data_IF_562859019782
#
_entry.id   IF_562859019782
#
_cell.length_a   1.000
_cell.length_b   1.000
_cell.length_c   1.000
_cell.angle_alpha   90.00
_cell.angle_beta   90.00
_cell.angle_gamma   90.00
#
_symmetry.space_group_name_H-M   'P 1'
#
loop_
_entity.id
_entity.type
_entity.pdbx_description
1 polymer ?
#
# COMPACT_ATOMS: atom_id res chain seq x y z
N UNK A 1 -5.29 1.31 16.03
CA UNK A 1 -6.17 1.79 15.43
C UNK A 1 -7.77 2.30 15.51
N UNK A 2 -8.28 3.49 15.14
CA UNK A 2 -9.47 3.66 15.44
C UNK A 2 -10.64 3.03 14.47
N UNK A 3 -11.49 2.08 15.08
CA UNK A 3 -12.11 1.17 14.68
C UNK A 3 -13.21 2.75 13.76
N UNK A 4 -13.46 2.41 12.41
CA UNK A 4 -14.45 3.41 11.61
C UNK A 4 -15.74 2.54 11.88
N UNK A 5 -16.67 3.66 11.75
CA UNK A 5 -17.86 3.15 11.94
C UNK A 5 -18.37 2.69 10.85
N UNK A 6 -19.21 1.95 10.49
CA UNK A 6 -19.74 0.76 9.16
C UNK A 6 -21.36 1.52 8.99
N UNK A 7 -21.73 2.09 10.35
CA UNK A 7 -23.27 2.11 10.22
C UNK A 7 -24.16 2.59 9.67
N UNK A 8 -23.59 3.25 8.32
CA UNK A 8 -24.36 3.95 7.12
C UNK A 8 -23.50 3.91 6.15
N UNK A 9 -22.98 2.34 5.76
CA UNK A 9 -22.20 1.62 5.08
C UNK A 9 -23.27 1.30 3.99
N UNK A 10 -22.98 0.91 2.13
CA UNK A 10 -23.90 0.50 1.76
C UNK A 10 -23.64 -0.34 1.01
N UNK A 11 -23.88 -0.88 -0.37
CA UNK A 11 -23.90 -1.46 -1.52
C UNK A 11 -23.90 -0.38 -2.76
N UNK A 12 -22.99 -0.20 -3.35
CA UNK A 12 -23.45 0.78 -4.51
C UNK A 12 -22.95 0.22 -5.72
N UNK A 13 -23.21 -0.20 -7.00
CA UNK A 13 -22.83 -0.59 -8.17
C UNK A 13 -22.10 0.31 -9.08
N UNK A 14 -20.97 -0.27 -9.30
CA UNK A 14 -19.73 0.21 -9.79
C UNK A 14 -20.34 1.06 -10.86
N UNK A 15 -21.25 1.14 -11.96
CA UNK A 15 -21.66 1.69 -12.75
C UNK A 15 -22.51 2.74 -12.52
N UNK A 16 -23.05 2.89 -11.36
CA UNK A 16 -23.62 3.90 -10.83
C UNK A 16 -22.56 5.04 -10.20
N UNK A 17 -21.45 4.48 -9.65
CA UNK A 17 -20.05 5.46 -9.33
C UNK A 17 -19.49 5.77 -10.47
N UNK A 18 -19.36 4.95 -11.74
CA UNK A 18 -18.21 4.99 -12.59
C UNK A 18 -18.61 4.97 -14.20
N UNK A 19 -18.36 5.75 -15.06
CA UNK A 19 -18.04 5.53 -16.43
C UNK A 19 -16.38 4.78 -16.44
N UNK A 20 -17.08 3.42 -16.76
CA UNK A 20 -15.90 2.63 -17.27
C UNK A 20 -15.73 2.19 -18.95
N UNK A 21 -14.34 2.66 -19.06
CA UNK A 21 -14.04 2.30 -20.25
C UNK A 21 -12.93 1.37 -20.36
N UNK A 22 -12.89 0.39 -21.44
CA UNK A 22 -11.09 0.10 -21.49
C UNK A 22 -10.49 0.73 -22.19
N UNK A 23 -9.39 0.42 -21.78
CA UNK A 23 -7.94 1.79 -21.62
C UNK A 23 -7.84 0.94 -23.38
N UNK A 24 -6.81 1.68 -24.06
CA UNK A 24 -6.34 1.76 -25.76
C UNK A 24 -5.07 0.95 -24.84
N UNK A 25 -4.18 0.09 -26.41
CA UNK A 25 -3.21 -0.37 -25.95
C UNK A 25 -2.32 -0.03 -27.21
N UNK A 26 -0.89 0.66 -26.31
CA UNK A 26 0.38 0.62 -27.24
C UNK A 26 1.09 -0.63 -26.70
N UNK A 27 2.14 -1.53 -27.73
CA UNK A 27 2.89 -2.84 -27.17
C UNK A 27 4.04 -1.91 -26.25
N UNK A 28 4.77 -2.48 -26.01
CA UNK A 28 6.16 -2.11 -24.80
C UNK A 28 6.90 -2.16 -26.24
N UNK A 29 6.95 -2.80 -27.57
CA UNK A 29 7.92 -3.14 -28.65
C UNK A 29 7.45 -1.82 -29.66
N UNK A 30 6.52 -0.97 -29.40
CA UNK A 30 6.65 -0.11 -30.53
C UNK A 30 7.04 1.15 -29.43
N UNK A 31 7.43 1.32 -28.37
CA UNK A 31 7.74 2.65 -27.88
C UNK A 31 9.14 2.95 -27.17
N UNK A 32 9.15 4.33 -27.54
CA UNK A 32 10.76 5.19 -27.05
C UNK A 32 10.49 5.20 -25.73
N UNK A 33 11.42 4.71 -24.81
CA UNK A 33 10.88 5.23 -23.34
C UNK A 33 11.32 6.69 -23.58
N UNK A 34 11.11 7.39 -22.53
CA UNK A 34 11.55 8.66 -22.58
C UNK A 34 11.61 9.80 -23.53
N UNK A 35 10.55 9.12 -24.66
CA UNK A 35 10.44 10.02 -25.33
C UNK A 35 9.39 11.34 -25.51
N UNK A 36 8.77 11.40 -24.09
CA UNK A 36 7.61 12.32 -24.13
C UNK A 36 7.74 12.92 -23.04
N UNK A 37 6.07 12.97 -22.69
CA UNK A 37 5.60 13.78 -21.46
C UNK A 37 4.40 12.90 -20.81
N UNK A 38 4.01 12.52 -21.39
CA UNK A 38 2.71 11.43 -21.49
C UNK A 38 3.32 9.99 -20.90
N UNK A 39 2.20 9.92 -19.40
CA UNK A 39 2.59 8.49 -18.67
C UNK A 39 2.24 7.49 -19.57
N UNK A 40 3.22 6.90 -19.79
CA UNK A 40 2.80 5.36 -20.26
C UNK A 40 3.03 3.99 -18.38
N UNK A 41 1.25 4.24 -18.66
CA UNK A 41 0.68 2.87 -17.50
C UNK A 41 0.52 1.85 -18.22
N UNK A 42 1.03 0.86 -16.72
CA UNK A 42 0.44 -0.26 -17.30
C UNK A 42 0.03 -0.99 -16.15
N UNK A 43 -0.37 -2.23 -15.70
CA UNK A 43 -1.00 -3.10 -14.65
C UNK A 43 -0.32 -3.24 -13.01
N UNK A 44 1.01 -2.83 -13.34
CA UNK A 44 1.89 -2.74 -12.36
C UNK A 44 1.24 -1.89 -11.53
N UNK A 45 1.89 -2.41 -9.81
CA UNK A 45 1.12 -1.63 -8.67
C UNK A 45 2.25 -0.47 -8.31
N UNK A 46 3.46 -0.78 -8.54
CA UNK A 46 4.42 0.73 -8.08
C UNK A 46 4.71 1.54 -9.26
N UNK A 47 4.83 2.74 -8.53
CA UNK A 47 4.91 4.12 -9.25
C UNK A 47 3.67 4.47 -9.83
N UNK A 48 2.81 4.36 -9.34
CA UNK A 48 1.17 4.35 -9.54
C UNK A 48 0.93 4.35 -10.93
N UNK A 49 1.33 2.80 -11.32
CA UNK A 49 1.57 1.98 -12.79
C UNK A 49 2.33 2.74 -13.93
N UNK A 50 2.91 3.93 -13.75
CA UNK A 50 3.69 4.49 -14.37
C UNK A 50 5.02 3.75 -14.77
N UNK A 51 5.52 3.63 -15.86
CA UNK A 51 6.61 2.75 -16.73
C UNK A 51 7.72 3.60 -17.10
N UNK A 52 7.09 4.75 -17.69
CA UNK A 52 7.97 5.25 -18.10
C UNK A 52 7.41 6.69 -18.91
N UNK A 53 7.69 7.55 -19.58
CA UNK A 53 7.03 8.35 -20.11
C UNK A 53 7.32 8.38 -21.84
N UNK A 54 6.05 8.78 -22.69
CA UNK A 54 6.44 8.57 -24.26
C UNK A 54 5.72 9.83 -24.67
N UNK A 55 5.81 9.91 -25.95
CA UNK A 55 5.40 10.76 -26.87
C UNK A 55 4.03 9.96 -27.58
N UNK A 56 3.06 9.94 -27.05
CA UNK A 56 1.58 9.55 -27.44
C UNK A 56 0.78 9.98 -28.60
N UNK A 57 0.46 9.24 -29.08
CA UNK A 57 -0.43 9.61 -30.47
C UNK A 57 -1.69 10.16 -29.87
N UNK A 58 -2.57 11.39 -30.05
CA UNK A 58 -3.95 11.52 -29.40
C UNK A 58 -4.80 10.18 -29.85
N UNK A 59 -5.13 9.61 -30.86
CA UNK A 59 -5.49 8.48 -30.98
C UNK A 59 -5.62 7.39 -30.33
N UNK A 60 -4.14 7.46 -29.37
CA UNK A 60 -3.87 5.91 -28.50
C UNK A 60 -4.33 6.81 -26.73
N UNK A 61 -4.37 7.82 -26.71
CA UNK A 61 -4.47 8.40 -25.54
C UNK A 61 -5.51 8.29 -24.76
N UNK A 62 -5.79 7.69 -23.69
CA UNK A 62 -6.45 8.03 -22.59
C UNK A 62 -6.85 8.87 -21.46
N UNK A 63 -7.66 9.44 -20.77
CA UNK A 63 -8.06 10.92 -20.11
C UNK A 63 -8.02 10.57 -18.65
N UNK A 64 -7.40 11.56 -18.16
CA UNK A 64 -7.54 11.61 -16.96
C UNK A 64 -8.63 12.80 -16.00
N UNK A 65 -9.00 12.70 -15.19
CA UNK A 65 -8.41 12.09 -13.92
C UNK A 65 -9.41 10.36 -13.58
N UNK A 66 -8.84 9.85 -13.45
CA UNK A 66 -9.39 8.56 -13.29
C UNK A 66 -8.71 6.71 -12.49
N UNK A 67 -9.42 6.31 -11.90
CA UNK A 67 -8.92 5.46 -11.06
C UNK A 67 -8.93 3.83 -12.15
N UNK A 68 -7.08 3.13 -12.73
CA UNK A 68 -7.46 2.04 -13.42
C UNK A 68 -6.71 1.28 -13.21
N UNK A 69 -7.92 0.07 -13.01
CA UNK A 69 -7.46 -1.19 -12.88
C UNK A 69 -6.90 -1.93 -14.05
N UNK A 70 -5.71 -2.69 -13.04
CA UNK A 70 -4.49 -3.85 -14.11
C UNK A 70 -5.46 -4.82 -13.79
N UNK A 71 -5.99 -5.01 -15.41
CA UNK A 71 -7.02 -6.41 -15.85
C UNK A 71 -6.27 -7.39 -15.45
N UNK A 72 -4.89 -7.91 -15.80
CA UNK A 72 -4.42 -9.44 -15.41
C UNK A 72 -3.90 -9.42 -13.84
N UNK A 73 -4.06 -7.84 -13.11
CA UNK A 73 -3.32 -7.94 -11.83
C UNK A 73 -4.30 -7.50 -10.91
N UNK A 74 -4.91 -6.71 -10.93
CA UNK A 74 -6.03 -6.30 -9.97
C UNK A 74 -5.52 -5.33 -9.02
N UNK A 75 -4.54 -4.21 -9.83
CA UNK A 75 -4.07 -3.30 -9.47
C UNK A 75 -4.62 -2.12 -9.30
N UNK A 76 -4.98 -1.21 -8.41
CA UNK A 76 -5.96 -0.09 -8.18
C UNK A 76 -4.75 1.28 -8.14
N UNK A 77 -4.89 1.99 -9.42
CA UNK A 77 -3.71 2.95 -9.62
C UNK A 77 -4.69 4.35 -10.08
N UNK A 78 -4.41 5.57 -9.42
CA UNK A 78 -4.99 7.15 -9.97
C UNK A 78 -4.56 7.38 -10.82
N UNK A 79 -5.09 8.12 -12.05
CA UNK A 79 -4.15 8.33 -13.27
C UNK A 79 -5.13 10.13 -13.33
N UNK A 80 -4.13 10.53 -12.61
CA UNK A 80 -4.58 12.43 -12.72
C UNK A 80 -4.10 12.78 -14.07
N UNK A 81 -3.35 12.83 -14.59
CA UNK A 81 -3.20 13.22 -15.98
C UNK A 81 -3.19 12.46 -17.20
N UNK A 82 -3.82 13.08 -18.56
CA UNK A 82 -4.25 11.98 -19.47
C UNK A 82 -2.54 11.05 -19.88
N UNK A 83 -3.06 9.80 -20.10
CA UNK A 83 -1.87 8.68 -19.93
C UNK A 83 -2.56 7.69 -21.44
N UNK A 84 -0.98 7.06 -21.88
CA UNK A 84 -1.26 5.45 -22.55
C UNK A 84 -1.03 4.26 -22.04
N UNK A 85 -2.03 3.34 -22.43
CA UNK A 85 -1.89 2.30 -21.39
C UNK A 85 -1.18 1.40 -22.42
N UNK A 86 -0.82 0.00 -21.88
CA UNK A 86 -0.14 -0.89 -22.16
C UNK A 86 -0.83 -2.01 -22.40
N UNK A 87 -1.76 -2.22 -22.45
CA UNK A 87 -3.02 -3.62 -22.35
C UNK A 87 -4.25 -2.92 -22.30
N UNK A 88 -5.27 -3.23 -23.27
CA UNK A 88 -6.67 -2.92 -23.85
C UNK A 88 -7.35 -3.92 -23.02
N UNK A 89 -7.13 -4.75 -21.60
CA UNK A 89 -7.76 -5.34 -21.04
C UNK A 89 -7.73 -4.33 -19.54
N UNK A 90 -7.32 -3.68 -19.30
CA UNK A 90 -7.31 -2.60 -18.32
C UNK A 90 -8.63 -1.68 -18.69
N UNK A 91 -8.91 -1.78 -16.89
CA UNK A 91 -10.28 -0.81 -17.21
C UNK A 91 -9.73 0.65 -16.71
N UNK A 92 -10.33 1.59 -17.16
CA UNK A 92 -10.20 3.33 -16.64
C UNK A 92 -11.52 3.27 -16.26
N UNK A 93 -11.77 3.48 -14.91
CA UNK A 93 -12.78 4.03 -14.03
C UNK A 93 -13.44 5.76 -13.88
N UNK A 94 -14.18 6.27 -14.70
CA UNK A 94 -14.32 7.77 -14.31
C UNK A 94 -15.15 8.00 -13.60
N UNK A 95 -15.11 9.18 -12.86
CA UNK A 95 -16.39 8.96 -11.93
C UNK A 95 -17.47 9.81 -12.69
N UNK A 96 -18.70 9.90 -12.19
CA UNK A 96 -19.75 10.42 -12.89
C UNK A 96 -20.06 11.24 -12.12
N UNK A 97 -19.84 11.38 -10.62
CA UNK A 97 -20.04 13.04 -10.45
C UNK A 97 -18.66 13.42 -10.05
N UNK A 98 -18.84 14.63 -10.32
CA UNK A 98 -17.66 15.68 -10.14
C UNK A 98 -16.80 15.71 -9.16
N UNK A 99 -17.73 15.69 -7.29
CA UNK A 99 -17.27 16.13 -6.56
C UNK A 99 -16.41 14.56 -6.03
N UNK A 100 -16.73 13.38 -6.57
CA UNK A 100 -15.98 12.51 -6.74
C UNK A 100 -14.40 12.27 -7.79
N UNK A 101 -14.18 13.23 -8.39
CA UNK A 101 -13.10 13.42 -9.51
C UNK A 101 -11.67 13.68 -8.70
N UNK A 102 -11.92 14.33 -7.32
CA UNK A 102 -10.90 14.95 -6.69
C UNK A 102 -10.03 14.22 -6.14
N UNK A 103 -8.57 13.99 -6.32
CA UNK A 103 -7.56 13.16 -5.64
C UNK A 103 -8.12 12.49 -4.42
N UNK A 104 -8.08 13.32 -2.88
CA UNK A 104 -8.94 12.93 -1.50
C UNK A 104 -9.65 11.74 -1.88
N UNK A 105 -10.81 11.83 -2.24
CA UNK A 105 -12.05 11.16 -2.90
C UNK A 105 -11.84 10.09 -3.60
N UNK A 106 -10.97 10.18 -4.74
CA UNK A 106 -9.98 8.91 -5.97
C UNK A 106 -9.56 8.11 -4.55
N UNK A 107 -8.95 8.27 -3.76
CA UNK A 107 -7.69 7.48 -3.24
C UNK A 107 -8.72 6.84 -2.14
N UNK A 108 -9.22 7.30 -1.79
CA UNK A 108 -10.62 6.67 -0.36
C UNK A 108 -11.57 5.27 -1.66
N UNK A 109 -12.27 6.20 -2.74
CA UNK A 109 -12.39 4.74 -3.85
C UNK A 109 -11.70 3.81 -3.86
N UNK A 110 -10.70 4.24 -4.21
CA UNK A 110 -8.82 2.77 -4.49
C UNK A 110 -9.36 2.20 -3.31
N UNK A 111 -9.49 2.61 -1.79
CA UNK A 111 -9.28 1.97 -0.42
C UNK A 111 -10.55 0.87 -0.16
N UNK A 112 -11.68 1.51 -0.97
CA UNK A 112 -12.80 0.84 -0.72
C UNK A 112 -13.12 -0.09 -1.53
N UNK A 113 -12.66 -0.31 -2.87
CA UNK A 113 -12.51 -1.13 -4.08
C UNK A 113 -11.54 -2.05 -3.44
N UNK A 114 -10.22 -2.08 -3.30
CA UNK A 114 -9.77 -3.21 -2.52
C UNK A 114 -9.92 -3.74 -1.74
N UNK A 115 -10.96 -3.25 -0.74
CA UNK A 115 -11.59 -3.81 0.17
C UNK A 115 -12.94 -4.28 -0.10
N UNK A 116 -13.25 -4.19 -0.99
CA UNK A 116 -14.79 -5.20 -2.01
C UNK A 116 -14.44 -5.32 -2.61
N UNK A 117 -13.60 -5.74 -3.57
CA UNK A 117 -13.53 -6.41 -4.59
C UNK A 117 -11.86 -7.08 -4.85
N UNK A 118 -10.74 -6.77 -3.95
CA UNK A 118 -9.67 -7.23 -3.73
C UNK A 118 -9.82 -8.89 -3.50
N UNK A 119 -10.40 -9.44 -3.16
CA UNK A 119 -10.43 -11.04 -2.60
C UNK A 119 -11.22 -11.37 -3.62
N UNK A 120 -11.83 -11.26 -4.54
CA UNK A 120 -12.64 -11.61 -5.72
C UNK A 120 -11.55 -12.30 -6.78
N UNK A 121 -11.53 -12.22 -7.33
CA UNK A 121 -9.97 -12.67 -8.14
C UNK A 121 -8.19 -13.27 -7.82
N UNK A 122 -8.00 -13.99 -8.77
CA UNK A 122 -6.75 -14.58 -8.64
C UNK A 122 -6.17 -14.74 -9.80
N UNK A 123 -4.82 -15.30 -9.64
CA UNK A 123 -4.11 -15.32 -10.62
C UNK A 123 -4.31 -16.04 -11.89
N UNK A 124 -5.49 -17.00 -12.01
CA UNK A 124 -6.31 -17.43 -12.87
C UNK A 124 -7.87 -17.23 -13.66
N UNK A 125 -7.81 -16.54 -12.37
CA UNK A 125 -9.28 -15.96 -12.55
C UNK A 125 -9.46 -14.10 -12.45
N UNK A 126 -8.95 -13.44 -13.68
CA UNK A 126 -8.64 -11.72 -13.76
C UNK A 126 -9.85 -11.82 -13.99
N UNK A 127 -9.49 -10.10 -13.61
CA UNK A 127 -10.87 -8.79 -13.95
C UNK A 127 -11.55 -8.91 -15.69
N UNK A 128 -12.49 -8.37 -16.14
CA UNK A 128 -12.95 -8.07 -16.94
C UNK A 128 -13.96 -6.74 -17.01
N UNK A 129 -13.85 -6.57 -18.15
CA UNK A 129 -15.17 -5.29 -18.12
C UNK A 129 -16.72 -5.95 -18.39
N UNK A 130 -16.70 -7.14 -18.18
CA UNK A 130 -17.94 -8.03 -18.47
C UNK A 130 -18.09 -7.97 -17.05
N UNK A 131 -17.03 -8.76 -15.92
CA UNK A 131 -17.54 -8.63 -14.96
C UNK A 131 -17.18 -7.54 -13.99
N UNK A 132 -16.69 -6.57 -14.10
CA UNK A 132 -16.80 -5.67 -13.55
C UNK A 132 -18.00 -4.50 -13.43
N UNK A 133 -18.80 -4.53 -14.51
CA UNK A 133 -20.47 -4.05 -14.93
C UNK A 133 -21.38 -4.64 -13.47
N UNK A 134 -21.14 -6.09 -13.06
CA UNK A 134 -21.86 -6.71 -11.96
C UNK A 134 -21.37 -6.24 -10.80
N UNK A 135 -20.41 -5.75 -10.59
CA UNK A 135 -19.90 -5.25 -9.04
C UNK A 135 -19.94 -4.44 -8.37
N UNK A 136 -20.13 -4.37 -7.45
CA UNK A 136 -20.64 -3.02 -6.50
C UNK A 136 -19.07 -2.94 -5.32
N UNK A 137 -19.55 -1.56 -4.61
CA UNK A 137 -18.35 -0.81 -3.77
C UNK A 137 -19.50 -0.90 -2.57
N UNK A 138 -18.82 -1.37 -1.25
CA UNK A 138 -19.20 -0.29 -0.11
C UNK A 138 -18.73 0.89 0.29
N UNK A 139 -19.80 1.61 0.11
CA UNK A 139 -19.59 3.31 0.79
C UNK A 139 -20.33 4.07 1.44
N UNK A 140 -19.65 4.43 2.46
CA UNK A 140 -20.57 5.76 3.07
C UNK A 140 -21.19 6.18 2.32
N UNK A 141 -22.59 6.51 3.00
CA UNK A 141 -23.88 6.54 2.68
C UNK A 141 -24.93 8.03 3.18
N UNK A 142 -25.34 9.08 2.60
CA UNK A 142 -25.81 10.19 2.96
C UNK A 142 -27.59 9.47 3.33
N UNK A 143 -28.17 10.33 4.48
CA UNK A 143 -29.28 9.69 4.53
C UNK A 143 -30.32 9.48 3.22
N UNK A 144 -30.22 10.39 2.06
CA UNK A 144 -30.97 9.92 1.24
C UNK A 144 -30.13 8.81 0.12
N UNK A 145 -29.64 7.95 0.74
CA UNK A 145 -28.92 6.71 -0.13
C UNK A 145 -28.13 6.99 -0.83
N UNK A 146 -27.11 7.93 -1.57
CA UNK A 146 -26.63 8.42 -2.14
C UNK A 146 -25.09 8.44 -1.31
N UNK A 147 -24.00 8.13 -2.23
CA UNK A 147 -22.56 8.29 -1.76
C UNK A 147 -22.20 9.32 -1.11
N UNK A 148 -21.97 8.98 0.12
CA UNK A 148 -21.35 10.55 1.16
C UNK A 148 -19.58 11.13 0.43
N UNK A 149 -19.75 11.71 -0.40
CA UNK A 149 -18.67 11.92 -1.00
C UNK A 149 -17.24 13.36 -0.51
N UNK A 150 -18.46 14.01 0.60
CA UNK A 150 -18.53 14.71 1.24
C UNK A 150 -17.35 14.47 2.67
N UNK A 151 -17.83 13.47 3.35
CA UNK A 151 -17.21 12.41 4.56
C UNK A 151 -16.22 11.43 3.73
N UNK A 152 -15.93 11.35 2.32
CA UNK A 152 -14.50 10.12 1.64
C UNK A 152 -13.82 11.37 1.64
N UNK A 153 -14.03 12.74 1.19
CA UNK A 153 -12.84 13.50 1.04
C UNK A 153 -12.19 14.09 2.04
N UNK A 154 -13.16 14.39 3.00
CA UNK A 154 -12.86 14.84 4.14
C UNK A 154 -11.62 13.88 5.15
N UNK A 155 -12.10 12.59 5.23
CA UNK A 155 -11.37 11.34 6.00
C UNK A 155 -10.18 11.45 5.34
N UNK A 156 -10.08 11.44 3.70
CA UNK A 156 -8.98 11.07 3.05
C UNK A 156 -7.54 12.46 3.32
N UNK A 157 -8.06 13.83 3.15
CA UNK A 157 -7.41 14.86 3.37
C UNK A 157 -7.34 15.03 4.94
N UNK A 158 -7.39 14.96 5.85
CA UNK A 158 -7.16 14.40 7.44
C UNK A 158 -5.92 13.63 7.45
N UNK A 159 -6.16 12.09 6.65
CA UNK A 159 -4.78 11.30 6.81
C UNK A 159 -3.88 12.08 5.75
N UNK A 160 -4.45 12.62 4.68
CA UNK A 160 -2.72 12.97 3.91
C UNK A 160 -2.39 14.36 4.52
N UNK A 161 -3.44 15.35 5.45
CA UNK A 161 -2.23 16.57 6.04
C UNK A 161 -1.71 15.41 6.96
N UNK A 162 -2.07 15.19 8.26
CA UNK A 162 -1.51 14.27 9.20
C UNK A 162 0.19 13.72 8.79
N UNK A 163 -0.16 12.83 7.50
CA UNK A 163 1.25 12.39 7.32
C UNK A 163 1.62 12.85 6.13
N UNK A 164 1.86 14.60 5.81
CA UNK A 164 2.49 15.38 5.20
C UNK A 164 3.33 16.28 6.79
N UNK A 165 2.52 16.73 7.31
CA UNK A 165 3.24 17.28 8.63
C UNK A 165 4.09 16.06 9.65
N UNK A 166 3.89 15.11 9.68
CA UNK A 166 5.12 14.01 10.00
C UNK A 166 6.08 14.07 9.33
N UNK A 167 5.83 13.71 7.78
CA UNK A 167 6.82 13.76 6.61
C UNK A 167 7.89 14.83 7.21
N UNK A 168 7.39 16.40 7.15
CA UNK A 168 8.10 17.32 7.20
C UNK A 168 8.61 17.62 8.41
N UNK A 169 8.08 16.64 9.12
CA UNK A 169 8.94 16.37 10.80
C UNK A 169 9.95 15.61 10.79
N UNK A 170 10.25 14.50 9.91
CA UNK A 170 11.12 13.80 9.82
C UNK A 170 12.43 14.25 9.17
N UNK A 171 11.67 14.85 7.82
CA UNK A 171 12.44 15.52 6.75
C UNK A 171 13.07 16.75 7.33
N UNK A 172 12.29 17.28 8.63
CA UNK A 172 13.57 18.64 9.30
C UNK A 172 14.30 18.03 9.74
N UNK A 173 14.29 17.09 10.77
CA UNK A 173 15.26 16.36 11.76
C UNK A 173 16.37 16.13 10.70
N UNK A 174 16.34 15.31 8.96
CA UNK A 174 17.42 15.08 8.48
C UNK A 174 18.26 16.37 8.31
N UNK A 175 17.66 17.66 8.08
CA UNK A 175 18.45 18.58 7.90
C UNK A 175 19.15 19.28 9.27
N UNK A 176 19.13 18.79 10.78
CA UNK A 176 19.79 19.06 11.58
C UNK A 176 20.94 18.57 11.85
N UNK A 177 22.41 19.30 11.56
CA UNK A 177 23.63 19.07 11.62
C UNK A 177 24.01 18.19 13.08
N UNK A 178 24.17 16.87 12.62
CA UNK A 178 24.41 15.82 13.84
C UNK A 178 24.79 16.54 14.75
N UNK A 179 24.00 16.39 15.86
CA UNK A 179 24.71 17.41 17.34
C UNK A 179 25.30 16.24 18.08
N UNK A 180 26.86 16.47 18.17
CA UNK A 180 27.46 15.90 19.01
C UNK A 180 26.95 15.79 20.52
N UNK A 181 25.97 14.46 20.84
CA UNK A 181 26.10 14.43 22.05
C UNK A 181 27.26 14.40 23.08
N UNK A 182 27.17 15.22 23.87
CA UNK A 182 28.24 15.22 25.04
C UNK A 182 28.30 14.10 25.98
N UNK A 183 29.79 12.76 26.04
CA UNK A 183 29.54 12.02 26.20
C UNK A 183 30.39 11.43 27.84
N UNK A 184 31.12 13.20 27.79
CA UNK A 184 31.81 13.48 29.00
C UNK A 184 31.71 12.94 30.16
N UNK A 185 30.38 12.96 30.31
CA UNK A 185 29.69 12.50 32.23
C UNK A 185 29.42 10.74 31.53
N UNK A 186 29.26 10.11 30.64
CA UNK A 186 28.64 9.13 30.63
C UNK A 186 29.70 8.09 31.40
N UNK A 187 29.61 6.84 32.27
CA UNK A 187 29.80 5.97 32.91
C UNK A 187 29.57 4.60 31.77
N UNK A 188 30.61 3.90 32.08
CA UNK A 188 30.45 2.00 31.63
C UNK A 188 29.76 1.75 32.61
N UNK A 189 28.41 0.98 32.46
CA UNK A 189 27.81 0.10 32.96
C UNK A 189 27.80 -1.05 32.71
N UNK A 190 28.08 -2.24 33.02
CA UNK A 190 27.33 -4.01 32.90
C UNK A 190 26.02 -4.11 32.98
N UNK A 191 25.74 -4.88 31.68
CA UNK A 191 24.35 -5.14 31.53
C UNK A 191 23.88 -5.78 32.83
N UNK A 192 24.44 -6.47 33.64
CA UNK A 192 24.03 -6.95 35.02
C UNK A 192 23.52 -5.62 35.75
N UNK A 193 24.49 -4.31 35.90
CA UNK A 193 24.18 -3.72 36.88
C UNK A 193 23.11 -2.86 36.08
N UNK A 194 22.54 -2.63 35.22
CA UNK A 194 21.65 -2.32 34.52
C UNK A 194 20.08 -3.50 34.80
N UNK A 195 20.31 -4.27 35.28
CA UNK A 195 19.35 -5.31 35.83
C UNK A 195 19.19 -6.13 34.32
N UNK A 196 19.60 -6.43 33.84
CA UNK A 196 19.71 -7.42 32.49
C UNK A 196 19.77 -8.99 33.31
N UNK A 197 18.92 -9.90 32.93
CA UNK A 197 19.34 -11.17 32.71
C UNK A 197 19.92 -11.96 31.38
N UNK A 198 20.78 -12.53 31.42
CA UNK A 198 21.48 -12.97 29.91
C UNK A 198 20.95 -14.36 29.83
N UNK A 199 20.17 -14.33 28.43
CA UNK A 199 19.86 -16.24 28.61
C UNK A 199 20.23 -16.20 26.96
N UNK A 200 20.61 -17.77 26.97
CA UNK A 200 21.16 -18.28 25.49
C UNK A 200 19.91 -18.78 24.41
N UNK A 201 19.55 -18.38 23.59
CA UNK A 201 18.93 -18.72 22.61
C UNK A 201 19.44 -20.38 22.56
N UNK A 202 18.44 -21.33 22.38
CA UNK A 202 18.26 -22.68 21.43
C UNK A 202 18.59 -23.20 20.20
N UNK A 203 19.33 -23.71 19.68
CA UNK A 203 19.55 -23.90 18.28
C UNK A 203 18.42 -25.10 17.47
N UNK A 204 16.96 -24.63 16.77
CA UNK A 204 16.40 -25.31 16.25
C UNK A 204 17.15 -25.49 14.87
N UNK A 205 17.48 -26.62 14.21
CA UNK A 205 17.71 -27.09 12.88
C UNK A 205 16.22 -26.47 11.95
N UNK A 206 16.26 -26.38 10.50
CA UNK A 206 15.10 -26.23 9.71
C UNK A 206 14.17 -27.47 9.66
N UNK A 207 14.78 -28.75 9.76
CA UNK A 207 13.87 -30.06 9.19
C UNK A 207 12.95 -30.04 10.92
N UNK A 208 13.31 -29.64 11.80
CA UNK A 208 12.73 -29.53 12.97
C UNK A 208 11.35 -28.29 13.14
N UNK A 209 11.58 -27.07 12.14
CA UNK A 209 10.69 -26.01 12.44
C UNK A 209 9.28 -26.59 11.78
N UNK A 210 8.23 -26.19 12.56
CA UNK A 210 6.24 -26.57 12.22
C UNK A 210 6.14 -25.67 12.54
N UNK A 211 4.75 -25.30 11.42
CA UNK A 211 4.71 -23.46 11.52
C UNK A 211 3.40 -23.61 12.60
N UNK A 212 3.64 -22.07 12.77
CA UNK A 212 3.15 -21.95 13.93
C UNK A 212 2.64 -20.68 14.34
N UNK A 213 2.50 -20.21 15.93
CA UNK A 213 1.94 -18.52 15.91
C UNK A 213 3.65 -18.04 16.60
N UNK A 214 4.27 -18.66 17.09
CA UNK A 214 5.32 -17.93 17.72
C UNK A 214 6.50 -17.59 17.01
N UNK A 215 7.16 -16.11 16.76
CA UNK A 215 8.51 -15.52 15.88
C UNK A 215 9.67 -16.38 16.20
N UNK A 216 10.44 -17.51 15.50
CA UNK A 216 11.43 -17.46 15.53
C UNK A 216 12.21 -16.89 15.19
N UNK A 217 13.51 -16.57 15.81
CA UNK A 217 14.80 -15.61 15.88
C UNK A 217 16.13 -16.20 15.51
N UNK A 218 16.62 -15.17 14.69
CA UNK A 218 18.07 -15.99 13.57
C UNK A 218 18.88 -14.51 13.85
N UNK A 219 20.02 -14.50 13.29
CA UNK A 219 21.05 -13.61 13.37
C UNK A 219 20.86 -12.80 12.08
N UNK A 220 19.90 -12.31 11.93
CA UNK A 220 19.60 -11.89 10.83
C UNK A 220 19.25 -9.94 10.97
N UNK A 221 19.79 -9.01 10.04
CA UNK A 221 19.59 -7.88 10.06
C UNK A 221 18.02 -7.66 9.28
N UNK A 222 17.84 -7.67 9.04
CA UNK A 222 16.24 -7.47 8.16
C UNK A 222 15.29 -8.21 9.39
N UNK A 223 13.81 -7.57 9.08
CA UNK A 223 12.70 -7.87 9.94
C UNK A 223 12.75 -8.19 10.78
N UNK A 224 13.84 -7.61 11.76
CA UNK A 224 13.89 -7.46 13.30
C UNK A 224 14.98 -9.06 13.60
N UNK A 225 15.25 -9.74 12.98
CA UNK A 225 16.21 -10.80 13.17
C UNK A 225 14.51 -12.46 13.07
N UNK A 226 13.37 -11.92 12.72
CA UNK A 226 12.56 -12.91 12.49
C UNK A 226 13.20 -14.17 11.36
N UNK A 227 12.83 -14.98 11.02
CA UNK A 227 13.07 -16.36 10.27
C UNK A 227 11.93 -16.67 9.73
N UNK A 228 10.77 -17.07 10.62
CA UNK A 228 9.55 -17.58 10.62
C UNK A 228 9.03 -17.77 11.71
N UNK A 229 7.25 -18.06 11.57
CA UNK A 229 6.38 -18.28 12.69
C UNK A 229 6.86 -19.63 12.73
N UNK A 230 6.72 -20.57 14.13
CA UNK A 230 6.71 -21.79 14.73
C UNK A 230 6.23 -22.26 15.47
N UNK A 231 5.58 -23.39 15.72
CA UNK A 231 5.26 -24.05 17.14
C UNK A 231 6.29 -24.48 17.75
N UNK A 232 6.14 -24.20 18.97
CA UNK A 232 7.63 -24.40 19.65
C UNK A 232 6.79 -25.24 21.74
N UNK A 233 7.68 -25.56 21.92
CA UNK A 233 7.75 -26.26 23.46
C UNK A 233 8.67 -25.91 24.06
N UNK A 234 9.57 -25.26 23.47
CA UNK A 234 10.24 -24.39 23.85
C UNK A 234 10.47 -23.06 25.16
N UNK A 235 10.87 -22.88 25.61
CA UNK A 235 11.08 -21.75 26.83
C UNK A 235 11.25 -20.15 25.60
N UNK A 236 9.50 -19.51 26.18
CA UNK A 236 9.28 -18.46 25.49
C UNK A 236 10.04 -17.19 26.54
N UNK A 237 10.10 -16.08 25.54
CA UNK A 237 11.05 -14.69 26.17
C UNK A 237 10.31 -13.72 25.77
N UNK A 238 9.46 -12.67 26.38
CA UNK A 238 9.11 -11.61 26.39
C UNK A 238 9.90 -10.56 26.96
N UNK A 239 9.26 -9.22 25.95
CA UNK A 239 10.08 -7.81 26.80
C UNK A 239 11.49 -7.96 26.60
N UNK A 240 12.18 -8.74 25.77
CA UNK A 240 13.46 -8.99 25.51
C UNK A 240 13.93 -8.30 24.32
N UNK A 241 14.99 -7.78 24.98
CA UNK A 241 16.41 -7.24 23.99
C UNK A 241 17.21 -8.48 23.72
N UNK A 242 17.05 -9.25 22.11
CA UNK A 242 17.66 -9.97 21.61
C UNK A 242 19.20 -9.18 21.19
N UNK A 243 20.13 -9.87 21.33
CA UNK A 243 21.28 -9.52 20.76
C UNK A 243 22.04 -10.69 20.13
N UNK A 244 22.18 -10.80 18.66
CA UNK A 244 22.58 -11.74 17.65
C UNK A 244 24.33 -11.55 17.56
N UNK A 245 25.06 -12.52 17.14
CA UNK A 245 26.26 -12.97 17.32
C UNK A 245 27.31 -11.70 16.61
N UNK A 246 27.12 -10.89 15.78
CA UNK A 246 27.26 -9.73 15.49
C UNK A 246 26.76 -8.70 15.82
N UNK A 247 25.99 -8.72 17.22
CA UNK A 247 25.89 -7.58 17.92
C UNK A 247 24.98 -6.91 17.33
N UNK A 248 23.66 -7.14 16.35
CA UNK A 248 22.61 -6.48 15.90
C UNK A 248 21.63 -6.54 17.53
N UNK A 249 20.81 -5.51 18.04
CA UNK A 249 20.22 -5.40 19.11
C UNK A 249 18.52 -5.20 18.57
N UNK A 250 17.87 -6.25 18.93
CA UNK A 250 16.04 -6.08 18.51
C UNK A 250 15.47 -5.83 20.01
N UNK A 251 14.95 -4.99 20.75
CA UNK A 251 13.62 -5.34 21.06
C UNK A 251 12.33 -5.44 20.91
N UNK A 252 11.59 -6.73 21.24
CA UNK A 252 10.37 -6.90 21.36
C UNK A 252 9.55 -7.64 22.63
#
# INVERSE_FOLDING_TARGET
MRSIDLTNWIDFKLLEIFVMKNTKSITSASLTPDSGTTPYVTAQEGNNGVQTYVSCPSEWLDKGPCILIGGKTLTFTYQEQDFCSNDSHNIALYARDKRAEGLPTQLFLISALRASIGQLFSWGDSISMKRAKDLSVVLPATPDGTPDWGYMEAVMEEQISKTDSRLTSILGITKIPPRQIDTSSWGEFSLKDLGFENYHGERLNKDRRREGEVPFITAGKTNRGIAQYISTDRKLYRKAITVDMFGNCFSR
#
